data_IF_680893065004
#
_entry.id   IF_680893065004
#
_cell.length_a   1.000
_cell.length_b   1.000
_cell.length_c   1.000
_cell.angle_alpha   90.00
_cell.angle_beta   90.00
_cell.angle_gamma   90.00
#
_symmetry.space_group_name_H-M   'P 1'
#
loop_
_entity.id
_entity.type
_entity.pdbx_description
1 polymer ?
#
# COMPACT_ATOMS: atom_id res chain seq x y z
N UNK A 1 8.94 -20.53 -4.31
CA UNK A 1 8.18 -19.35 -4.72
C UNK A 1 8.91 -18.24 -3.93
N UNK A 2 8.46 -17.31 -4.39
CA UNK A 2 8.53 -15.63 -4.17
C UNK A 2 7.22 -14.99 -4.57
N UNK A 3 7.16 -13.74 -3.25
CA UNK A 3 6.44 -12.82 -3.44
C UNK A 3 7.43 -11.51 -2.94
N UNK A 4 6.90 -10.35 -3.36
CA UNK A 4 7.59 -9.39 -3.08
C UNK A 4 6.87 -7.96 -3.30
N UNK A 5 6.63 -7.32 -1.93
CA UNK A 5 5.86 -6.65 -1.60
C UNK A 5 6.43 -4.90 -1.30
N UNK A 6 5.75 -4.46 -1.87
CA UNK A 6 6.77 -3.20 -2.54
C UNK A 6 6.22 -1.79 -2.08
N UNK A 7 6.74 -0.90 -1.19
CA UNK A 7 5.60 0.12 -1.38
C UNK A 7 5.56 1.32 -2.10
N UNK A 8 4.96 1.94 -2.65
CA UNK A 8 4.96 3.09 -3.65
C UNK A 8 5.71 4.00 -3.78
N UNK A 9 6.35 4.68 -4.46
CA UNK A 9 7.14 6.07 -4.12
C UNK A 9 6.38 7.18 -3.22
N UNK A 10 7.04 8.19 -3.51
CA UNK A 10 6.75 9.66 -2.31
C UNK A 10 5.45 10.04 -3.73
N UNK A 11 4.85 10.67 -2.93
CA UNK A 11 3.55 11.39 -4.04
C UNK A 11 3.91 12.65 -4.06
N UNK A 12 3.74 13.19 -5.58
CA UNK A 12 3.44 14.88 -5.85
C UNK A 12 3.06 15.41 -5.26
N UNK A 13 2.05 15.37 -3.96
CA UNK A 13 1.10 16.61 -3.45
C UNK A 13 2.63 17.16 -2.64
N UNK A 14 2.63 18.18 -2.69
CA UNK A 14 3.84 18.40 -1.41
C UNK A 14 2.69 19.33 -0.84
N UNK A 15 1.29 19.97 -0.92
CA UNK A 15 0.85 20.53 0.53
C UNK A 15 0.86 19.63 1.78
N UNK A 16 1.14 20.71 3.11
CA UNK A 16 1.32 20.22 4.06
C UNK A 16 0.72 21.20 5.06
N UNK A 17 -0.25 22.03 4.56
CA UNK A 17 -0.96 23.03 5.76
C UNK A 17 -1.48 22.22 6.80
N UNK A 18 -1.77 23.17 7.83
CA UNK A 18 -2.93 22.94 8.66
C UNK A 18 -4.23 22.78 8.55
N UNK A 19 -4.58 21.74 8.37
CA UNK A 19 -6.02 21.68 7.41
C UNK A 19 -6.99 20.66 8.56
N UNK A 20 -8.55 21.16 8.75
CA UNK A 20 -9.35 20.69 9.27
C UNK A 20 -9.58 19.26 9.11
N UNK A 21 -10.22 18.46 9.52
CA UNK A 21 -10.85 17.01 9.25
C UNK A 21 -11.59 17.08 8.05
N UNK A 22 -12.51 17.77 7.83
CA UNK A 22 -12.82 18.04 6.59
C UNK A 22 -12.72 18.38 5.03
N UNK A 23 -11.16 18.83 5.18
CA UNK A 23 -10.44 19.43 4.21
C UNK A 23 -9.31 18.24 4.04
N UNK A 24 -9.03 17.20 5.27
CA UNK A 24 -8.32 16.12 5.01
C UNK A 24 -8.84 15.19 4.40
N UNK A 25 -10.29 15.31 3.78
CA UNK A 25 -11.07 14.03 2.99
C UNK A 25 -10.55 14.96 1.60
N UNK A 26 -10.59 15.86 1.34
CA UNK A 26 -9.80 16.67 0.17
C UNK A 26 -8.47 16.47 -0.38
N UNK A 27 -8.19 16.73 0.94
CA UNK A 27 -6.23 16.32 0.55
C UNK A 27 -6.07 14.77 0.30
N UNK A 28 -7.24 14.14 0.91
CA UNK A 28 -6.57 12.55 0.58
C UNK A 28 -7.05 12.19 -0.99
N UNK A 29 -8.39 12.97 -1.13
CA UNK A 29 -8.55 12.99 -3.02
C UNK A 29 -7.71 13.40 -3.81
N UNK A 30 -6.85 14.29 -3.74
CA UNK A 30 -5.38 15.11 -4.20
C UNK A 30 -4.35 14.18 -4.28
N UNK A 31 -4.60 13.84 -3.15
CA UNK A 31 -3.13 12.70 -3.16
C UNK A 31 -3.28 11.40 -3.58
N UNK A 32 -4.80 10.72 -4.29
CA UNK A 32 -4.78 9.82 -4.94
C UNK A 32 -4.72 10.18 -6.01
N UNK A 33 -4.99 11.25 -6.93
CA UNK A 33 -4.89 11.67 -7.96
C UNK A 33 -3.33 12.51 -8.72
N UNK A 34 -2.10 12.76 -7.62
CA UNK A 34 -1.55 13.44 -8.10
C UNK A 34 -0.30 12.52 -8.10
N UNK A 35 -0.35 11.13 -8.29
CA UNK A 35 1.12 10.25 -8.50
C UNK A 35 2.42 10.30 -7.66
N UNK A 36 3.20 10.19 -8.34
CA UNK A 36 4.31 10.11 -7.97
C UNK A 36 5.75 10.98 -8.09
N UNK A 37 6.57 11.43 -7.16
CA UNK A 37 7.73 12.03 -7.94
C UNK A 37 8.63 10.91 -8.80
N UNK A 38 8.93 11.40 -9.97
CA UNK A 38 10.08 10.56 -10.67
C UNK A 38 11.44 11.35 -10.09
N UNK A 39 11.91 9.70 -9.17
CA UNK A 39 13.49 9.99 -8.39
C UNK A 39 14.58 9.64 -9.42
N UNK A 40 15.72 10.39 -9.65
CA UNK A 40 16.88 10.00 -10.16
C UNK A 40 17.24 8.46 -9.76
N UNK A 41 16.98 8.27 -9.05
CA UNK A 41 17.34 7.05 -8.48
C UNK A 41 16.35 5.87 -7.43
N UNK A 42 16.26 4.82 -7.47
CA UNK A 42 15.24 3.78 -6.81
C UNK A 42 16.46 2.72 -6.33
N UNK A 43 15.96 2.17 -5.37
CA UNK A 43 16.65 1.13 -4.10
C UNK A 43 16.84 -0.14 -5.61
N UNK A 44 17.83 -0.16 -5.18
CA UNK A 44 18.47 -1.58 -5.97
C UNK A 44 17.90 -2.62 -5.87
N UNK A 45 17.71 -3.32 -4.90
CA UNK A 45 17.39 -4.63 -4.18
C UNK A 45 15.71 -4.66 -5.32
N UNK A 46 15.18 -3.32 -5.01
CA UNK A 46 13.59 -2.92 -5.35
C UNK A 46 13.52 -3.23 -6.94
N UNK A 47 14.53 -2.43 -7.19
CA UNK A 47 14.60 -2.70 -9.30
C UNK A 47 15.04 -4.31 -9.62
N UNK A 48 15.67 -4.82 -8.78
CA UNK A 48 16.52 -6.12 -9.04
C UNK A 48 14.96 -7.37 -8.64
N UNK A 49 14.31 -7.24 -8.03
CA UNK A 49 13.09 -8.10 -7.33
C UNK A 49 11.79 -7.19 -8.84
N UNK A 50 11.72 -6.05 -9.00
CA UNK A 50 10.64 -6.00 -10.28
C UNK A 50 11.71 -6.68 -11.72
N UNK A 51 13.01 -6.60 -11.93
CA UNK A 51 13.39 -7.14 -13.21
C UNK A 51 13.25 -8.49 -13.53
N UNK A 52 13.69 -9.22 -12.36
CA UNK A 52 13.16 -10.90 -12.06
C UNK A 52 11.79 -10.97 -11.87
N UNK A 53 10.69 -10.13 -11.71
CA UNK A 53 8.87 -10.43 -12.02
C UNK A 53 8.85 -11.01 -12.72
N UNK A 54 8.15 -12.16 -12.67
CA UNK A 54 7.46 -12.54 -14.06
C UNK A 54 5.75 -12.41 -14.14
N UNK A 55 5.45 -11.88 -13.16
CA UNK A 55 4.13 -10.66 -12.96
C UNK A 55 4.30 -9.95 -12.02
N UNK A 56 3.73 -8.52 -12.22
CA UNK A 56 4.13 -7.55 -11.55
C UNK A 56 1.88 -6.81 -11.25
N UNK A 57 2.00 -7.10 -9.80
CA UNK A 57 0.56 -5.88 -9.62
C UNK A 57 0.69 -5.09 -9.15
N UNK A 58 -0.26 -3.97 -9.09
CA UNK A 58 -0.69 -2.49 -8.64
C UNK A 58 -2.16 -2.66 -8.03
N UNK A 59 -1.99 -2.05 -6.88
CA UNK A 59 -3.43 -1.28 -6.69
C UNK A 59 -3.77 -0.19 -8.16
N UNK A 60 -4.97 -0.07 -8.26
CA UNK A 60 -5.41 0.72 -9.03
C UNK A 60 -5.53 2.53 -9.08
N UNK A 61 -5.17 2.62 -7.63
CA UNK A 61 -5.02 4.26 -7.23
C UNK A 61 -3.32 4.47 -7.90
N UNK A 62 -3.81 5.60 -8.74
CA UNK A 62 -2.44 6.17 -9.38
C UNK A 62 -1.01 6.21 -8.97
N UNK A 63 -0.59 6.72 -7.84
CA UNK A 63 0.68 6.68 -7.05
C UNK A 63 1.40 5.06 -6.77
N UNK A 64 0.24 3.96 -7.24
CA UNK A 64 0.98 2.73 -7.36
C UNK A 64 1.29 2.17 -9.02
N UNK A 65 0.00 3.12 -9.23
CA UNK A 65 0.43 2.54 -10.99
C UNK A 65 1.53 2.93 -11.72
N UNK A 66 1.66 4.01 -10.97
CA UNK A 66 2.64 4.69 -11.65
C UNK A 66 4.38 4.47 -11.12
N UNK A 67 4.30 4.25 -9.66
CA UNK A 67 5.22 3.52 -9.10
C UNK A 67 6.39 2.24 -10.09
N UNK A 68 5.05 1.58 -10.32
CA UNK A 68 5.38 0.07 -11.00
C UNK A 68 6.03 0.62 -12.40
N UNK A 69 5.25 1.26 -13.20
CA UNK A 69 5.98 1.72 -14.17
C UNK A 69 7.37 2.69 -14.06
N UNK A 70 7.36 3.50 -13.10
CA UNK A 70 9.05 4.09 -12.98
C UNK A 70 9.61 2.49 -12.79
N UNK A 71 9.70 1.76 -11.89
CA UNK A 71 10.47 0.47 -11.87
C UNK A 71 10.54 -0.27 -12.91
N UNK A 72 10.27 0.11 -14.44
CA UNK A 72 10.19 0.04 -15.35
C UNK A 72 10.43 -2.04 -15.36
N UNK A 73 9.27 -2.57 -15.09
CA UNK A 73 9.33 -4.22 -15.13
C UNK A 73 9.30 -4.60 -16.53
N UNK A 74 9.75 -5.82 -16.76
CA UNK A 74 9.97 -6.35 -18.54
C UNK A 74 8.37 -7.61 -18.45
N UNK A 75 7.88 -7.43 -17.50
CA UNK A 75 6.35 -8.13 -17.49
C UNK A 75 5.27 -7.35 -17.80
N UNK A 76 3.98 -7.46 -17.92
CA UNK A 76 2.93 -6.89 -17.85
C UNK A 76 2.65 -7.05 -16.34
N UNK A 77 1.82 -5.65 -15.71
CA UNK A 77 1.74 -4.65 -14.90
C UNK A 77 -0.11 -5.21 -15.06
N UNK A 78 -0.41 -5.75 -13.97
CA UNK A 78 -1.92 -5.88 -13.67
C UNK A 78 -2.19 -4.93 -12.42
N UNK A 79 -3.49 -3.94 -12.54
CA UNK A 79 -4.25 -3.53 -12.00
C UNK A 79 -5.58 -3.98 -11.17
N UNK A 80 -5.17 -4.11 -9.96
CA UNK A 80 -6.76 -4.53 -8.66
C UNK A 80 -7.09 -3.53 -7.82
N UNK A 81 -8.05 -3.23 -7.55
CA UNK A 81 -8.64 -3.23 -6.50
C UNK A 81 -8.43 -3.39 -5.36
N UNK A 82 -8.43 -4.90 -5.37
CA UNK A 82 -7.88 -5.25 -3.91
C UNK A 82 -6.92 -5.23 -3.13
N UNK A 83 -6.03 -4.44 -4.16
CA UNK A 83 -4.17 -3.97 -3.56
C UNK A 83 -4.65 -2.44 -3.08
N UNK A 84 -6.04 -1.99 -3.09
CA UNK A 84 -6.22 -0.61 -1.99
C UNK A 84 -5.71 -0.41 -0.92
N UNK A 85 -4.72 0.92 -0.56
CA UNK A 85 -4.95 0.93 0.83
C UNK A 85 -6.08 0.98 1.58
N UNK A 86 -5.41 0.80 2.65
CA UNK A 86 -7.21 0.80 3.71
C UNK A 86 -7.42 2.24 3.97
N UNK A 87 -8.62 2.71 3.61
CA UNK A 87 -9.16 4.24 3.91
C UNK A 87 -9.33 4.20 5.05
N UNK A 88 -9.38 5.55 5.46
CA UNK A 88 -9.51 6.32 6.91
C UNK A 88 -10.69 6.50 7.35
N UNK A 89 -11.27 6.49 7.99
CA UNK A 89 -12.54 7.22 8.51
C UNK A 89 -12.76 9.25 7.94
N UNK A 90 -13.51 9.11 7.22
CA UNK A 90 -14.41 10.66 7.09
C UNK A 90 -14.70 10.98 7.98
N UNK A 91 -14.71 11.87 8.58
CA UNK A 91 -15.95 12.94 9.39
C UNK A 91 -16.87 13.72 8.83
N UNK A 92 -18.03 13.08 9.36
CA UNK A 92 -19.15 14.40 8.25
C UNK A 92 -19.49 14.98 9.49
N UNK A 93 -18.98 14.74 11.14
CA UNK A 93 -19.31 15.74 12.53
C UNK A 93 -18.22 17.04 12.52
N UNK A 94 -18.41 17.93 13.03
CA UNK A 94 -17.74 19.50 13.10
C UNK A 94 -17.25 19.29 14.03
N UNK A 95 -17.05 18.12 14.88
CA UNK A 95 -16.35 18.02 16.26
C UNK A 95 -14.86 18.34 16.56
N UNK A 96 -14.14 19.03 15.63
CA UNK A 96 -12.96 19.65 15.96
C UNK A 96 -12.61 20.69 15.15
N UNK A 97 -12.77 21.71 15.61
CA UNK A 97 -12.45 23.49 15.16
C UNK A 97 -10.99 23.22 15.08
N UNK A 98 -9.84 21.97 15.09
CA UNK A 98 -8.53 21.81 15.47
C UNK A 98 -8.02 21.77 13.63
N UNK A 99 -7.12 22.65 13.30
CA UNK A 99 -6.69 22.53 12.47
C UNK A 99 -4.97 21.45 12.47
N UNK A 100 -4.67 20.31 12.06
CA UNK A 100 -3.38 19.43 11.52
C UNK A 100 -3.05 19.46 10.41
N UNK A 101 -1.76 19.36 10.60
CA UNK A 101 -1.11 18.62 9.05
C UNK A 101 -1.54 17.25 8.33
N UNK A 102 -1.88 17.17 7.47
CA UNK A 102 -2.31 15.59 7.24
C UNK A 102 -1.66 14.30 7.25
N UNK A 103 -0.42 14.45 8.03
CA UNK A 103 0.37 13.23 7.97
C UNK A 103 -0.10 13.14 9.63
N UNK A 104 -0.46 14.16 10.69
CA UNK A 104 -1.13 14.09 12.00
C UNK A 104 -2.72 13.73 11.94
N UNK A 105 -3.08 14.29 11.34
CA UNK A 105 -4.92 13.43 10.88
C UNK A 105 -4.99 11.75 10.63
N UNK A 106 -3.90 11.70 9.78
CA UNK A 106 -3.63 10.34 9.13
C UNK A 106 -3.31 9.22 10.37
N UNK A 107 -2.26 10.13 11.12
CA UNK A 107 -2.12 9.17 12.56
C UNK A 107 -3.76 8.98 13.80
N UNK A 108 -4.38 10.42 13.99
CA UNK A 108 -5.30 10.45 14.48
C UNK A 108 -6.66 9.21 14.10
N UNK A 109 -6.79 9.56 13.01
CA UNK A 109 -7.82 8.48 12.15
C UNK A 109 -7.76 7.30 12.26
N UNK A 110 -6.53 6.81 12.00
CA UNK A 110 -5.59 5.23 12.02
C UNK A 110 -6.12 5.12 13.45
N UNK A 111 -5.70 5.82 14.81
CA UNK A 111 -6.21 5.58 15.83
C UNK A 111 -7.42 4.73 16.17
N UNK A 112 -7.81 5.92 15.99
CA UNK A 112 -9.72 5.74 15.90
C UNK A 112 -10.22 4.59 15.09
N UNK A 113 -9.62 4.30 13.94
CA UNK A 113 -9.50 3.45 13.29
C UNK A 113 -9.08 1.99 13.65
N UNK A 114 -8.03 1.94 14.43
CA UNK A 114 -8.04 0.80 15.46
C UNK A 114 -8.90 0.38 16.32
N UNK A 115 -9.37 1.71 17.24
CA UNK A 115 -10.36 1.70 18.42
C UNK A 115 -12.22 1.15 17.73
N UNK A 116 -11.78 1.15 16.51
CA UNK A 116 -13.23 0.30 15.70
C UNK A 116 -14.49 1.65 14.91
N UNK A 117 -13.22 2.83 14.92
CA UNK A 117 -14.44 3.95 14.26
C UNK A 117 -13.79 3.61 12.84
N UNK A 118 -15.17 3.67 12.02
CA UNK A 118 -15.24 2.93 10.63
C UNK A 118 -16.20 3.76 9.41
N UNK A 119 -16.63 5.28 10.57
CA UNK A 119 -17.78 5.61 9.53
C UNK A 119 -16.70 5.54 7.79
N UNK A 120 -17.92 5.56 6.89
CA UNK A 120 -17.31 5.57 5.51
C UNK A 120 -16.17 4.89 4.97
N UNK A 121 -15.52 3.99 5.99
CA UNK A 121 -14.85 2.96 5.29
C UNK A 121 -14.82 1.62 5.57
N UNK A 122 -13.95 1.00 5.10
CA UNK A 122 -13.93 -0.58 5.38
C UNK A 122 -13.62 -0.63 7.26
N UNK A 123 -13.97 -1.55 8.00
CA UNK A 123 -13.30 -1.80 9.48
C UNK A 123 -11.44 -2.50 9.05
N UNK A 124 -11.22 -2.39 10.67
CA UNK A 124 -10.20 -3.48 10.37
C UNK A 124 -10.55 -4.85 10.62
N UNK A 125 -11.40 -5.50 10.68
CA UNK A 125 -12.04 -6.26 10.57
C UNK A 125 -12.26 -7.10 8.80
N UNK A 126 -12.61 -6.19 8.20
CA UNK A 126 -13.26 -5.86 6.70
C UNK A 126 -11.80 -5.71 6.09
N UNK A 127 -10.98 -4.86 6.68
CA UNK A 127 -9.34 -4.72 5.97
C UNK A 127 -8.52 -5.78 5.91
N UNK A 128 -8.62 -6.82 7.46
CA UNK A 128 -7.73 -7.87 7.55
C UNK A 128 -8.69 -9.33 6.66
N UNK A 129 -9.87 -8.96 6.82
CA UNK A 129 -10.78 -10.11 5.59
C UNK A 129 -10.13 -10.09 4.42
N UNK A 130 -10.38 -8.60 3.74
CA UNK A 130 -9.60 -8.40 2.16
C UNK A 130 -7.86 -8.85 2.32
N UNK A 131 -7.28 -8.75 2.91
CA UNK A 131 -5.53 -8.82 2.88
C UNK A 131 -5.58 -10.29 3.15
N UNK A 132 -6.52 -11.11 3.54
CA UNK A 132 -6.28 -12.42 3.68
C UNK A 132 -6.90 -13.43 2.16
N UNK A 133 -8.03 -12.23 1.27
CA UNK A 133 -8.49 -12.82 -0.11
C UNK A 133 -6.90 -12.22 -0.85
N UNK A 134 -6.42 -11.33 -0.55
CA UNK A 134 -5.06 -10.95 -1.63
C UNK A 134 -4.14 -11.80 -1.44
N UNK A 135 -3.78 -11.99 0.03
CA UNK A 135 -2.60 -12.90 -0.22
C UNK A 135 -2.69 -14.42 -0.63
N UNK A 136 -4.26 -14.36 -0.74
CA UNK A 136 -4.33 -15.67 -1.23
C UNK A 136 -4.26 -15.95 -2.93
N UNK A 137 -4.59 -14.80 -3.87
CA UNK A 137 -4.47 -14.43 -5.09
C UNK A 137 -2.91 -14.73 -5.02
N UNK A 138 -2.07 -13.45 -4.19
CA UNK A 138 -1.04 -13.73 -4.67
C UNK A 138 0.06 -14.63 -4.60
N UNK A 139 -0.66 -15.68 -3.58
CA UNK A 139 -0.10 -17.33 -3.65
C UNK A 139 -0.60 -17.87 -5.12
N UNK A 140 -1.62 -17.78 -5.20
CA UNK A 140 -2.07 -18.53 -6.25
C UNK A 140 -0.94 -18.23 -7.35
N UNK A 141 -1.06 -16.97 -7.66
CA UNK A 141 -0.12 -16.50 -8.64
C UNK A 141 1.70 -16.85 -8.77
N UNK A 142 1.87 -16.82 -7.28
CA UNK A 142 3.32 -17.44 -6.85
C UNK A 142 3.46 -18.84 -7.49
N UNK A 143 2.67 -19.78 -7.54
CA UNK A 143 2.47 -21.14 -7.50
C UNK A 143 2.73 -21.14 -9.08
N UNK A 144 1.86 -20.55 -9.88
CA UNK A 144 1.85 -20.40 -11.42
C UNK A 144 3.34 -19.74 -11.95
N UNK A 145 3.69 -18.45 -11.41
CA UNK A 145 4.76 -17.63 -12.29
C UNK A 145 6.12 -17.92 -11.10
N UNK A 146 5.70 -18.54 -10.45
CA UNK A 146 6.97 -18.80 -9.22
C UNK A 146 7.81 -17.31 -8.72
N UNK A 147 7.66 -16.16 -9.40
CA UNK A 147 8.04 -15.06 -8.67
C UNK A 147 6.66 -13.84 -9.21
N UNK A 148 6.12 -13.30 -8.14
CA UNK A 148 5.41 -12.17 -8.07
C UNK A 148 5.64 -11.03 -7.77
N UNK A 149 5.45 -9.58 -8.37
CA UNK A 149 5.73 -8.48 -7.16
C UNK A 149 4.45 -7.92 -6.84
N UNK A 150 4.47 -7.22 -5.93
CA UNK A 150 2.69 -6.46 -5.85
C UNK A 150 3.77 -4.95 -5.14
N UNK A 151 3.37 -3.68 -5.82
CA UNK A 151 3.55 -2.30 -5.68
C UNK A 151 2.48 -1.79 -5.34
N UNK A 152 2.31 -1.50 -3.92
CA UNK A 152 0.76 -1.15 -3.12
C UNK A 152 1.30 0.01 -2.30
N UNK A 153 0.78 -0.61 -1.05
CA UNK A 153 0.55 0.60 -0.21
C UNK A 153 1.63 0.27 1.46
N UNK A 154 1.64 1.33 2.25
CA UNK A 154 2.47 0.60 3.28
C UNK A 154 1.49 -0.05 4.56
N UNK A 155 0.17 0.11 5.03
CA UNK A 155 -0.72 -0.47 5.92
C UNK A 155 -1.21 -1.56 5.42
N UNK A 156 -1.87 -1.51 3.90
CA UNK A 156 -2.05 -2.87 3.47
C UNK A 156 -1.44 -3.97 3.09
N UNK A 157 0.00 -3.77 2.46
CA UNK A 157 0.99 -4.12 2.60
C UNK A 157 1.11 -5.25 3.80
N UNK A 158 1.67 -4.07 4.80
CA UNK A 158 1.73 -5.00 6.57
C UNK A 158 0.81 -6.09 6.35
N UNK A 159 -0.62 -5.80 6.17
CA UNK A 159 -1.93 -6.75 6.12
C UNK A 159 -1.51 -7.94 5.65
N UNK A 160 -1.24 -7.71 4.24
CA UNK A 160 -0.76 -8.71 3.33
C UNK A 160 0.21 -9.61 3.86
N UNK A 161 1.52 -9.25 4.39
CA UNK A 161 2.48 -9.70 5.15
C UNK A 161 2.20 -10.37 5.91
N UNK A 162 1.44 -10.14 7.06
CA UNK A 162 0.63 -11.15 8.35
C UNK A 162 0.42 -12.29 7.67
N UNK A 163 -0.74 -12.17 6.60
CA UNK A 163 -1.31 -12.91 6.31
C UNK A 163 -0.59 -14.38 5.37
N UNK A 164 0.24 -13.79 4.92
CA UNK A 164 1.40 -14.87 4.03
C UNK A 164 2.01 -15.30 4.74
N UNK A 165 2.35 -14.71 5.94
CA UNK A 165 3.38 -15.15 7.84
C UNK A 165 2.25 -16.59 8.06
N UNK A 166 1.08 -16.16 8.52
CA UNK A 166 -0.41 -17.10 8.92
C UNK A 166 -0.24 -18.61 7.53
N UNK A 167 0.31 -18.19 6.52
CA UNK A 167 -0.03 -19.35 5.28
C UNK A 167 1.72 -19.86 5.37
N UNK A 168 2.68 -19.21 6.44
CA UNK A 168 3.93 -20.12 6.37
C UNK A 168 4.84 -19.74 5.56
N UNK A 169 4.82 -18.72 4.77
CA UNK A 169 5.70 -18.07 3.61
C UNK A 169 7.20 -17.04 4.80
N UNK A 170 7.84 -17.70 4.52
CA UNK A 170 8.65 -17.11 5.60
C UNK A 170 9.25 -15.52 4.50
N UNK A 171 9.50 -14.59 5.51
CA UNK A 171 10.21 -13.10 5.03
C UNK A 171 10.55 -12.39 5.98
N UNK A 172 11.41 -11.62 5.90
CA UNK A 172 11.73 -10.11 6.80
C UNK A 172 11.09 -9.24 7.07
N UNK A 173 10.25 -9.25 8.46
CA UNK A 173 9.29 -7.80 8.50
C UNK A 173 10.26 -6.86 8.54
N UNK A 174 10.98 -6.53 8.33
CA UNK A 174 11.78 -5.16 8.14
C UNK A 174 10.73 -3.93 8.14
N UNK A 175 10.04 -3.31 9.53
CA UNK A 175 9.70 -2.74 9.37
C UNK A 175 9.48 -1.01 9.06
N UNK A 176 10.67 -1.19 8.02
CA UNK A 176 10.78 0.01 7.23
C UNK A 176 9.81 0.52 6.48
N UNK A 177 8.73 1.62 7.08
CA UNK A 177 7.57 2.19 6.45
C UNK A 177 7.63 2.75 5.15
N UNK A 178 9.20 3.36 4.78
CA UNK A 178 9.80 4.04 4.09
C UNK A 178 9.48 3.86 2.15
N UNK A 179 8.85 4.71 1.68
CA UNK A 179 8.93 4.38 0.08
C UNK A 179 9.55 3.91 -0.33
N UNK A 180 9.58 3.06 -1.48
CA UNK A 180 10.96 2.17 -2.18
C UNK A 180 10.88 1.12 -1.54
N UNK A 181 10.20 0.88 -0.13
CA UNK A 181 10.67 -0.33 0.66
C UNK A 181 10.14 -1.81 0.22
N UNK A 182 10.93 -2.80 -0.08
CA UNK A 182 10.46 -4.47 -0.43
C UNK A 182 10.69 -4.85 0.53
N UNK A 183 9.54 -5.86 0.35
CA UNK A 183 9.42 -6.71 1.63
C UNK A 183 9.20 -8.33 0.62
N UNK A 184 9.91 -9.34 0.78
CA UNK A 184 10.37 -10.33 0.22
C UNK A 184 9.75 -11.56 1.41
N UNK A 185 9.41 -12.36 0.80
CA UNK A 185 8.33 -13.55 1.52
C UNK A 185 9.04 -14.93 0.31
N UNK A 186 9.51 -15.90 0.72
CA UNK A 186 9.87 -16.87 0.08
C UNK A 186 9.03 -18.44 0.54
N UNK A 187 8.48 -19.37 0.43
CA UNK A 187 7.92 -20.79 0.51
C UNK A 187 8.96 -21.22 -0.36
N UNK A 188 9.98 -22.32 0.68
CA UNK A 188 10.94 -23.55 -0.13
C UNK A 188 9.68 -24.85 0.05
N UNK A 189 9.63 -25.09 -1.14
CA UNK A 189 8.89 -26.44 -1.42
C UNK A 189 10.37 -27.74 -1.19
#
# INVERSE_FOLDING_TARGET
MEISLIRHGKSQLTENDKISGWEFKKWVEKYDYNGVIDESTYPLATLEKVATANIVFTSDLKRAVESARLLNPVTNIISDPLFRETELPSNSSQLFNVKLNPSIWAIVLRILWFSGYSTNCESLKQAKFRANKASQQLIDYANEYKSVVLVGHGFFNMLIAKELQKKGWKGSRKRDAKHWNCMTFSLLK
#
